data_IF_302886725160
#
_entry.id   IF_302886725160
#
_cell.length_a   1.000
_cell.length_b   1.000
_cell.length_c   1.000
_cell.angle_alpha   90.00
_cell.angle_beta   90.00
_cell.angle_gamma   90.00
#
_symmetry.space_group_name_H-M   'P 1'
#
loop_
_entity.id
_entity.type
_entity.pdbx_description
1 polymer ?
#
# COMPACT_ATOMS: atom_id res chain seq x y z
N UNK A 1 -4.83 10.38 -15.74
CA UNK A 1 -4.27 9.91 -14.31
C UNK A 1 -4.12 8.42 -14.63
N UNK A 2 -3.10 7.94 -14.01
CA UNK A 2 -2.92 6.38 -14.03
C UNK A 2 -4.33 5.37 -13.31
N UNK A 3 -4.45 4.43 -13.89
CA UNK A 3 -5.76 3.97 -13.87
C UNK A 3 -5.10 2.96 -12.36
N UNK A 4 -6.14 3.09 -11.10
CA UNK A 4 -6.09 2.93 -9.87
C UNK A 4 -6.99 1.24 -10.35
N UNK A 5 -5.50 0.40 -10.13
CA UNK A 5 -5.99 -1.71 -9.87
C UNK A 5 -6.43 -1.91 -8.70
N UNK A 6 -6.95 -2.75 -9.00
CA UNK A 6 -7.15 -3.41 -7.27
C UNK A 6 -5.81 -4.32 -7.49
N UNK A 7 -5.48 -4.10 -6.09
CA UNK A 7 -3.99 -5.06 -5.93
C UNK A 7 -4.34 -6.63 -5.37
N UNK A 8 -5.10 -7.24 -5.67
CA UNK A 8 -5.44 -8.72 -5.77
C UNK A 8 -6.15 -9.56 -6.73
N UNK A 9 -6.46 -8.83 -7.69
CA UNK A 9 -7.48 -8.91 -8.74
C UNK A 9 -6.93 -8.25 -10.24
N UNK A 10 -6.20 -7.15 -10.02
CA UNK A 10 -6.13 -5.92 -10.99
C UNK A 10 -7.49 -5.40 -11.67
N UNK A 11 -8.38 -5.74 -11.32
CA UNK A 11 -9.88 -5.01 -11.73
C UNK A 11 -9.67 -3.37 -11.53
N UNK A 12 -10.12 -2.78 -12.61
CA UNK A 12 -10.07 -1.29 -12.64
C UNK A 12 -11.29 -0.94 -11.11
N UNK A 13 -10.78 0.13 -10.28
CA UNK A 13 -11.31 0.26 -9.03
C UNK A 13 -11.00 1.95 -8.96
N UNK A 14 -12.03 2.51 -8.41
CA UNK A 14 -11.48 3.94 -7.53
C UNK A 14 -11.48 4.04 -6.22
N UNK A 15 -12.12 2.59 -5.31
CA UNK A 15 -12.08 2.53 -4.19
C UNK A 15 -10.50 2.39 -3.78
N UNK A 16 -10.49 3.33 -2.52
CA UNK A 16 -8.98 2.96 -1.65
C UNK A 16 -9.23 2.65 -0.41
N UNK A 17 -8.41 2.26 0.37
CA UNK A 17 -7.81 1.50 1.73
C UNK A 17 -7.93 2.89 2.73
N UNK A 18 -9.00 2.63 3.39
CA UNK A 18 -9.40 4.13 4.37
C UNK A 18 -8.61 4.50 5.28
N UNK A 19 -7.82 3.90 5.21
CA UNK A 19 -6.47 3.64 6.87
C UNK A 19 -5.34 3.97 6.43
N UNK A 20 -4.64 3.61 5.33
CA UNK A 20 -3.47 4.41 4.99
C UNK A 20 -3.41 5.10 3.47
N UNK A 21 -4.53 4.96 2.90
CA UNK A 21 -5.48 5.46 1.39
C UNK A 21 -3.95 4.92 0.37
N UNK A 22 -3.28 4.07 0.72
CA UNK A 22 -1.92 3.51 -0.50
C UNK A 22 -2.34 2.58 -1.27
N UNK A 23 -3.50 1.68 -1.16
CA UNK A 23 -3.37 0.50 -1.64
C UNK A 23 -5.38 0.83 -2.51
N UNK A 24 -5.97 -0.08 -3.23
CA UNK A 24 -6.78 -0.09 -4.09
C UNK A 24 -7.52 -1.39 -3.60
N UNK A 25 -9.16 -1.74 -3.99
CA UNK A 25 -9.84 -2.72 -3.99
C UNK A 25 -11.04 -2.68 -4.42
N UNK A 26 -11.15 -3.62 -5.35
CA UNK A 26 -12.36 -3.84 -5.79
C UNK A 26 -13.37 -4.17 -5.06
N UNK A 27 -13.20 -4.60 -3.36
CA UNK A 27 -13.98 -5.35 -2.71
C UNK A 27 -13.56 -5.56 -1.72
N UNK A 28 -14.49 -5.19 -0.46
CA UNK A 28 -14.10 -5.70 0.91
C UNK A 28 -13.34 -7.06 0.44
N UNK A 29 -13.67 -8.02 0.24
CA UNK A 29 -13.01 -9.54 0.03
C UNK A 29 -11.62 -9.44 -0.57
N UNK A 30 -11.49 -8.72 -1.87
CA UNK A 30 -10.06 -8.25 -1.56
C UNK A 30 -9.35 -7.80 -1.02
N UNK A 31 -9.97 -6.88 -0.18
CA UNK A 31 -9.16 -6.25 1.29
C UNK A 31 -8.77 -7.15 2.12
N UNK A 32 -9.68 -7.70 2.66
CA UNK A 32 -9.49 -8.99 3.49
C UNK A 32 -8.21 -9.45 2.76
N UNK A 33 -8.49 -10.63 1.41
CA UNK A 33 -7.43 -11.49 1.20
C UNK A 33 -6.21 -10.88 1.17
N UNK A 34 -5.70 -9.47 1.03
CA UNK A 34 -4.24 -8.59 0.96
C UNK A 34 -4.03 -8.40 2.57
N UNK A 35 -5.45 -8.63 3.46
CA UNK A 35 -4.69 -7.77 4.63
C UNK A 35 -3.75 -8.30 5.23
N UNK A 36 -3.24 -9.51 5.66
CA UNK A 36 -2.71 -10.13 6.15
C UNK A 36 -0.93 -9.60 5.93
N UNK A 37 -0.84 -9.54 4.38
CA UNK A 37 0.44 -8.72 4.08
C UNK A 37 0.40 -7.43 4.06
N UNK A 38 -0.57 -6.46 3.84
CA UNK A 38 -0.96 -4.96 3.68
C UNK A 38 -0.58 -4.63 5.12
N UNK A 39 -1.29 -5.20 5.89
CA UNK A 39 -1.16 -4.90 7.52
C UNK A 39 0.37 -4.11 8.03
N UNK A 40 1.03 -5.07 7.24
CA UNK A 40 2.21 -4.47 8.08
C UNK A 40 3.21 -3.64 7.56
N UNK A 41 2.68 -2.80 6.61
CA UNK A 41 2.99 -2.20 6.09
C UNK A 41 1.66 -0.67 6.58
N UNK A 42 0.51 -0.70 6.37
CA UNK A 42 -0.35 -0.20 6.35
C UNK A 42 -0.72 1.11 6.73
N UNK A 43 0.00 0.91 8.24
CA UNK A 43 0.26 1.95 9.41
C UNK A 43 1.56 2.88 8.90
N UNK A 44 2.46 2.70 8.31
CA UNK A 44 3.73 3.28 7.60
C UNK A 44 3.59 4.40 7.22
N UNK A 45 2.38 4.18 5.89
CA UNK A 45 1.92 4.87 4.62
C UNK A 45 1.18 6.20 5.41
N UNK A 46 0.37 5.39 6.67
CA UNK A 46 -0.08 6.76 7.17
C UNK A 46 0.16 7.83 7.91
N UNK A 47 1.73 7.06 8.05
CA UNK A 47 2.34 8.09 8.65
C UNK A 47 3.54 8.79 7.70
N UNK A 48 3.23 8.58 6.33
CA UNK A 48 4.45 9.04 5.47
C UNK A 48 4.28 10.67 5.16
N UNK A 49 4.80 11.50 5.20
CA UNK A 49 5.12 12.68 4.54
C UNK A 49 4.27 12.60 2.66
N UNK A 50 3.98 14.06 2.66
CA UNK A 50 3.49 13.79 1.41
C UNK A 50 4.93 13.87 0.42
N UNK A 51 5.37 13.22 -0.89
CA UNK A 51 6.17 12.98 -1.66
C UNK A 51 6.60 14.75 -1.78
N UNK A 52 7.61 14.58 -1.22
CA UNK A 52 8.58 15.87 -1.79
C UNK A 52 8.64 16.41 -3.69
N UNK A 53 8.84 15.43 -4.12
CA UNK A 53 9.17 15.72 -5.88
C UNK A 53 8.99 14.53 -6.41
N UNK A 54 8.93 14.81 -7.77
CA UNK A 54 8.38 13.63 -8.51
C UNK A 54 9.67 12.61 -8.84
N UNK A 55 11.39 12.80 -8.19
CA UNK A 55 12.33 12.01 -8.48
C UNK A 55 12.47 11.20 -7.13
N UNK A 56 11.50 11.60 -5.89
CA UNK A 56 11.62 10.71 -4.53
C UNK A 56 10.83 9.49 -5.17
N UNK A 57 11.57 8.34 -5.08
CA UNK A 57 11.00 7.34 -4.83
C UNK A 57 10.55 6.37 -3.53
N UNK A 58 9.64 5.90 -3.32
CA UNK A 58 9.32 5.07 -1.90
C UNK A 58 10.19 3.61 -1.86
N UNK A 59 10.78 3.50 -0.58
CA UNK A 59 11.54 2.20 -0.76
C UNK A 59 10.71 1.34 0.31
N UNK A 60 11.08 0.13 0.25
CA UNK A 60 10.63 -0.88 1.04
C UNK A 60 12.17 -1.51 1.13
N UNK A 61 12.14 -1.47 2.67
CA UNK A 61 13.49 -2.07 2.72
C UNK A 61 13.08 -3.48 3.93
N UNK A 62 13.60 -4.73 3.98
CA UNK A 62 13.36 -6.25 4.07
C UNK A 62 15.03 -5.84 5.11
N UNK A 63 14.90 -6.09 6.39
CA UNK A 63 16.02 -6.28 7.36
C UNK A 63 16.19 -7.79 7.70
N UNK A 64 17.24 -8.04 7.01
CA UNK A 64 17.80 -9.57 7.12
C UNK A 64 17.28 -10.00 8.92
N UNK A 65 17.70 -9.08 9.77
CA UNK A 65 17.68 -9.45 11.16
C UNK A 65 15.87 -9.00 11.81
N UNK A 66 15.17 -8.53 11.08
CA UNK A 66 13.46 -8.09 11.59
C UNK A 66 12.66 -9.33 10.27
N UNK A 67 11.54 -9.57 11.22
CA UNK A 67 10.43 -10.18 10.56
C UNK A 67 9.59 -9.29 9.68
N UNK A 68 10.10 -7.91 9.83
CA UNK A 68 8.95 -7.01 9.40
C UNK A 68 9.91 -6.29 8.28
N UNK A 69 8.87 -5.76 6.94
CA UNK A 69 9.40 -4.78 6.15
C UNK A 69 9.42 -3.32 6.74
N UNK A 70 10.45 -2.20 6.51
CA UNK A 70 9.97 -0.94 7.00
C UNK A 70 9.91 0.03 5.42
N UNK A 71 9.30 1.20 5.79
CA UNK A 71 9.37 2.27 4.70
C UNK A 71 10.61 3.23 5.02
N UNK A 72 10.97 3.22 3.64
CA UNK A 72 12.46 4.55 3.49
C UNK A 72 12.57 5.17 2.83
#
# INVERSE_FOLDING_TARGET
MAPTTCCVCNASTTKTSAECHAAHYCSKTCQKNDWKTHKVLCKGFEALQRRPSSNHLLGIFLPEDESSPKLV
#
